data_IF_764566441840
#
_entry.id   IF_764566441840
#
_cell.length_a   1.000
_cell.length_b   1.000
_cell.length_c   1.000
_cell.angle_alpha   90.00
_cell.angle_beta   90.00
_cell.angle_gamma   90.00
#
_symmetry.space_group_name_H-M   'P 1'
#
loop_
_entity.id
_entity.type
_entity.pdbx_description
1 polymer ?
#
# COMPACT_ATOMS: atom_id res chain seq x y z
N UNK A 1 -34.77 30.06 18.53
CA UNK A 1 -33.19 29.46 18.82
C UNK A 1 -33.11 28.42 17.53
N UNK A 2 -31.86 29.18 17.32
CA UNK A 2 -31.50 28.30 16.13
C UNK A 2 -30.40 27.10 16.69
N UNK A 3 -30.77 26.18 15.97
CA UNK A 3 -30.16 24.70 16.34
C UNK A 3 -28.81 24.73 16.09
N UNK A 4 -27.69 24.75 16.69
CA UNK A 4 -26.43 25.08 15.98
C UNK A 4 -25.69 23.81 15.35
N UNK A 5 -25.53 24.00 14.29
CA UNK A 5 -24.76 22.87 13.51
C UNK A 5 -23.76 23.11 13.91
N UNK A 6 -23.50 21.83 14.76
CA UNK A 6 -22.36 21.06 15.30
C UNK A 6 -21.62 20.81 13.99
N UNK A 7 -20.63 21.69 13.21
CA UNK A 7 -20.22 21.06 11.98
C UNK A 7 -18.92 19.97 12.72
N UNK A 8 -18.93 18.89 12.72
CA UNK A 8 -18.38 17.66 13.08
C UNK A 8 -16.73 17.93 12.68
N UNK A 9 -16.41 18.57 14.04
CA UNK A 9 -14.91 18.66 13.32
C UNK A 9 -14.04 17.52 13.09
N UNK A 10 -13.45 17.60 12.34
CA UNK A 10 -12.51 15.82 12.02
C UNK A 10 -11.87 15.88 13.16
N UNK A 11 -11.74 14.49 13.85
CA UNK A 11 -10.98 14.41 14.96
C UNK A 11 -9.27 14.03 14.94
N UNK A 12 -8.50 14.94 15.56
CA UNK A 12 -7.25 14.46 15.22
C UNK A 12 -6.66 13.86 16.17
N UNK A 13 -5.44 13.05 16.25
CA UNK A 13 -4.77 12.78 17.31
C UNK A 13 -3.44 13.75 17.18
N UNK A 14 -3.43 14.08 18.53
CA UNK A 14 -2.70 15.02 19.07
C UNK A 14 -1.06 14.33 19.71
N UNK A 15 -1.38 12.99 19.59
CA UNK A 15 -0.12 11.85 20.07
C UNK A 15 -0.62 10.58 19.76
N UNK A 16 0.34 10.25 18.96
CA UNK A 16 0.65 9.16 18.22
C UNK A 16 2.13 8.38 18.83
N UNK A 17 2.11 7.23 19.51
CA UNK A 17 3.29 7.08 20.23
C UNK A 17 3.84 5.62 19.24
N UNK A 18 5.03 5.94 18.57
CA UNK A 18 5.50 4.36 17.62
C UNK A 18 6.72 3.67 18.41
N UNK A 19 6.62 2.48 18.48
CA UNK A 19 8.31 1.51 19.05
C UNK A 19 8.67 0.77 17.80
N UNK A 20 9.26 0.97 16.86
CA UNK A 20 10.24 0.06 16.35
C UNK A 20 11.34 -0.95 17.13
N UNK A 21 10.83 -2.25 16.90
CA UNK A 21 11.37 -3.58 16.68
C UNK A 21 12.64 -4.18 15.19
N UNK A 22 13.35 -4.93 15.58
CA UNK A 22 14.11 -5.19 14.24
C UNK A 22 14.14 -6.25 14.19
N UNK A 23 13.82 -7.64 15.08
CA UNK A 23 14.31 -9.10 15.75
C UNK A 23 12.94 -9.75 16.43
N UNK A 24 12.20 -10.47 15.64
CA UNK A 24 11.37 -11.21 16.28
C UNK A 24 11.39 -12.07 17.52
N UNK A 25 10.95 -12.97 18.49
CA UNK A 25 10.97 -13.54 19.51
C UNK A 25 11.87 -14.21 19.31
N UNK A 26 12.77 -14.99 18.44
CA UNK A 26 14.04 -16.00 18.30
C UNK A 26 15.17 -15.33 17.41
N UNK A 27 14.91 -13.72 17.76
CA UNK A 27 16.67 -13.47 16.49
C UNK A 27 16.39 -13.46 15.17
N UNK A 28 15.60 -13.40 14.77
CA UNK A 28 15.54 -13.37 13.02
C UNK A 28 15.13 -11.89 12.78
N UNK A 29 15.44 -11.45 11.44
CA UNK A 29 14.89 -10.36 11.30
C UNK A 29 13.32 -10.43 11.09
N UNK A 30 13.06 -9.26 11.41
CA UNK A 30 11.82 -8.90 11.87
C UNK A 30 11.05 -7.36 12.00
N UNK A 31 11.47 -6.44 11.09
CA UNK A 31 11.45 -4.92 11.55
C UNK A 31 9.93 -4.42 11.28
N UNK A 32 8.95 -4.27 12.86
CA UNK A 32 8.09 -3.96 12.74
C UNK A 32 7.76 -2.71 13.79
N UNK A 33 6.91 -2.06 13.45
CA UNK A 33 6.15 -1.24 14.63
C UNK A 33 5.06 -1.40 15.42
N UNK A 34 4.93 -1.11 16.65
CA UNK A 34 4.04 -0.95 17.17
C UNK A 34 3.47 0.68 17.36
N UNK A 35 2.37 0.55 16.73
CA UNK A 35 1.89 1.90 16.77
C UNK A 35 0.68 1.88 17.85
N UNK A 36 0.72 3.13 19.15
CA UNK A 36 -0.27 3.30 19.98
C UNK A 36 -0.77 4.72 19.29
N UNK A 37 -2.38 4.60 19.45
CA UNK A 37 -2.96 5.69 19.24
C UNK A 37 -4.15 5.74 20.34
N UNK A 38 -4.18 6.96 20.66
CA UNK A 38 -5.10 7.29 22.06
C UNK A 38 -6.60 6.70 21.10
N UNK A 39 -7.41 6.01 22.30
CA UNK A 39 -8.71 5.46 21.70
C UNK A 39 -9.76 6.68 21.43
N UNK A 40 -9.24 8.28 22.39
CA UNK A 40 -9.98 9.32 22.27
C UNK A 40 -9.77 10.24 21.45
N UNK A 41 -9.96 10.85 20.05
CA UNK A 41 -9.14 11.98 19.07
C UNK A 41 -9.67 12.90 19.64
N UNK A 42 -8.69 14.01 19.90
CA UNK A 42 -9.19 15.74 20.05
C UNK A 42 -10.85 15.94 19.29
N UNK A 43 -11.06 16.25 20.25
CA UNK A 43 -12.59 17.06 19.44
C UNK A 43 -13.28 16.41 19.49
N UNK A 44 -13.39 14.97 19.77
CA UNK A 44 -14.13 13.96 19.81
C UNK A 44 -14.82 13.58 20.94
N UNK A 45 -16.33 13.38 21.37
CA UNK A 45 -16.90 12.73 22.77
C UNK A 45 -17.09 11.41 22.72
N UNK A 46 -16.74 11.01 21.93
CA UNK A 46 -16.36 9.04 21.37
C UNK A 46 -15.24 8.15 21.58
N UNK A 47 -15.46 7.61 21.88
CA UNK A 47 -14.06 6.58 21.67
C UNK A 47 -13.82 5.89 19.88
N UNK A 48 -12.61 5.78 19.59
CA UNK A 48 -12.85 4.76 18.45
C UNK A 48 -13.49 3.86 18.57
N UNK A 49 -14.67 3.87 17.25
CA UNK A 49 -14.92 2.54 16.70
C UNK A 49 -14.11 1.60 16.02
N UNK A 50 -13.91 0.28 16.61
CA UNK A 50 -12.80 -0.94 16.45
C UNK A 50 -13.87 -0.91 15.14
N UNK A 51 -14.86 -0.90 14.71
CA UNK A 51 -15.66 -1.38 13.58
C UNK A 51 -14.80 -0.70 12.51
N UNK A 52 -14.81 0.74 12.61
CA UNK A 52 -14.39 1.49 11.72
C UNK A 52 -13.44 1.39 11.20
N UNK A 53 -12.63 1.03 12.41
CA UNK A 53 -11.17 0.69 11.71
C UNK A 53 -10.37 -0.59 11.40
N UNK A 54 -11.05 -1.64 11.43
CA UNK A 54 -11.07 -2.73 10.75
C UNK A 54 -11.65 -2.93 9.73
N UNK A 55 -13.01 -2.44 9.06
CA UNK A 55 -13.25 -1.40 7.90
C UNK A 55 -11.99 -0.88 7.10
N UNK A 56 -11.14 -0.46 7.67
CA UNK A 56 -9.92 0.16 6.68
C UNK A 56 -8.51 -0.70 7.14
N UNK A 57 -8.62 -1.36 7.31
CA UNK A 57 -7.18 -2.17 7.83
C UNK A 57 -6.77 -2.89 6.27
N UNK A 58 -7.42 -3.16 5.18
CA UNK A 58 -6.69 -3.53 3.87
C UNK A 58 -6.08 -3.04 3.22
N UNK A 59 -7.09 -1.16 2.92
CA UNK A 59 -6.34 -0.22 3.09
C UNK A 59 -5.31 0.45 3.35
N UNK A 60 -5.48 0.94 4.82
CA UNK A 60 -4.28 0.79 5.67
C UNK A 60 -2.82 0.11 5.31
N UNK A 61 -2.80 -0.95 5.22
CA UNK A 61 -1.66 -2.28 4.95
C UNK A 61 -1.31 -1.71 3.39
N UNK A 62 -2.47 -1.79 2.36
CA UNK A 62 -2.13 -1.40 1.45
C UNK A 62 -1.27 -0.03 1.10
N UNK A 63 -1.72 0.95 1.37
CA UNK A 63 -0.92 2.55 2.12
C UNK A 63 0.24 2.12 2.15
N UNK A 64 0.72 1.03 3.54
CA UNK A 64 1.86 1.34 4.11
C UNK A 64 2.95 -0.05 3.22
N UNK A 65 2.26 -0.59 2.62
CA UNK A 65 3.34 -1.14 1.69
C UNK A 65 3.59 -0.13 0.41
N UNK A 66 2.79 0.31 0.19
CA UNK A 66 3.40 1.21 -1.37
C UNK A 66 3.94 2.52 -1.25
N UNK A 67 3.76 3.40 0.13
CA UNK A 67 4.72 4.11 0.59
C UNK A 67 6.03 3.44 1.12
N UNK A 68 6.30 2.00 2.03
CA UNK A 68 7.24 1.68 1.99
C UNK A 68 8.27 1.27 0.99
N UNK A 69 7.51 0.87 -0.21
CA UNK A 69 8.19 0.30 -1.57
C UNK A 69 9.07 1.68 -2.59
N UNK A 70 7.77 3.10 -2.25
CA UNK A 70 8.73 3.81 -2.86
C UNK A 70 9.59 4.79 -1.76
N UNK A 71 9.80 4.54 -0.91
CA UNK A 71 10.80 5.22 0.51
C UNK A 71 11.99 4.49 -0.07
N UNK A 72 11.70 3.34 0.24
CA UNK A 72 12.91 2.35 -0.64
C UNK A 72 13.77 2.68 -1.87
N UNK A 73 12.60 2.99 -3.12
CA UNK A 73 12.86 2.82 -3.91
C UNK A 73 13.54 4.45 -4.23
N UNK A 74 13.21 5.32 -3.06
CA UNK A 74 13.32 6.99 -3.85
C UNK A 74 15.20 6.88 -2.60
N UNK A 75 15.36 6.32 -1.65
CA UNK A 75 16.15 6.60 -0.29
C UNK A 75 16.81 5.72 -0.20
N UNK A 76 16.73 4.42 -0.26
CA UNK A 76 17.08 3.25 -0.10
C UNK A 76 18.44 2.81 -1.06
N UNK A 77 19.01 1.92 -0.78
CA UNK A 77 20.39 1.77 -1.72
C UNK A 77 19.65 -0.14 -2.75
N UNK A 78 18.56 -0.36 -2.35
CA UNK A 78 17.74 -1.53 -3.21
C UNK A 78 16.53 -0.68 -4.00
N UNK A 79 16.14 -1.30 -5.00
CA UNK A 79 14.77 -1.38 -5.44
C UNK A 79 13.90 -2.15 -5.04
N UNK A 80 12.20 -1.76 -4.75
CA UNK A 80 11.28 -2.73 -4.29
C UNK A 80 9.83 -2.51 -5.49
N UNK A 81 9.59 -3.71 -5.58
CA UNK A 81 8.55 -3.65 -6.40
C UNK A 81 7.36 -4.49 -6.01
N UNK A 82 6.05 -4.27 -6.58
CA UNK A 82 4.89 -5.26 -6.62
C UNK A 82 4.86 -6.24 -7.66
N UNK A 83 4.31 -7.74 -7.52
CA UNK A 83 4.60 -8.70 -8.72
C UNK A 83 3.40 -8.76 -8.97
N UNK A 84 2.47 -9.31 -10.14
CA UNK A 84 1.35 -9.39 -10.51
C UNK A 84 0.41 -10.25 -10.18
N UNK A 85 1.26 -11.27 -8.43
CA UNK A 85 1.04 -11.95 -8.23
C UNK A 85 0.70 -11.59 -6.37
N UNK A 86 0.63 -10.21 -6.26
CA UNK A 86 0.49 -9.52 -4.79
C UNK A 86 1.90 -9.18 -3.93
N UNK A 87 3.23 -10.02 -4.04
CA UNK A 87 4.29 -10.40 -3.68
C UNK A 87 4.84 -8.93 -3.88
N UNK A 88 5.18 -8.50 -2.57
CA UNK A 88 6.41 -7.12 -2.26
C UNK A 88 7.76 -7.70 -2.70
N UNK A 89 8.50 -7.40 -3.17
CA UNK A 89 9.79 -8.30 -3.95
C UNK A 89 10.90 -6.89 -3.28
N UNK A 90 12.24 -6.82 -3.07
CA UNK A 90 13.40 -6.06 -3.11
C UNK A 90 14.17 -6.62 -3.66
N UNK A 91 15.44 -6.31 -4.35
CA UNK A 91 16.16 -6.40 -5.23
C UNK A 91 17.12 -7.43 -4.21
N UNK A 92 17.46 -8.08 -4.29
CA UNK A 92 18.75 -9.36 -3.20
C UNK A 92 18.13 -9.57 -2.56
N UNK A 93 16.93 -9.38 -1.98
CA UNK A 93 16.08 -10.35 -1.15
C UNK A 93 14.62 -10.81 -1.44
N UNK A 94 14.99 -11.88 -1.77
CA UNK A 94 14.18 -13.00 -2.18
C UNK A 94 13.13 -13.91 -1.08
N UNK A 95 12.16 -14.52 -1.87
CA UNK A 95 12.01 -15.98 -1.04
C UNK A 95 13.17 -16.86 -0.48
N UNK A 96 13.95 -17.06 -0.95
CA UNK A 96 15.10 -17.70 -0.74
C UNK A 96 16.10 -17.24 0.40
N UNK A 97 15.74 -15.69 1.04
CA UNK A 97 16.44 -15.27 2.47
C UNK A 97 15.37 -15.47 3.18
N UNK A 98 13.92 -15.55 2.72
CA UNK A 98 12.73 -15.92 3.88
C UNK A 98 12.91 -17.20 4.62
N UNK A 99 13.49 -18.11 3.44
CA UNK A 99 13.63 -19.72 3.72
C UNK A 99 14.74 -19.86 4.72
N UNK A 100 15.79 -19.01 5.18
CA UNK A 100 16.37 -18.71 6.34
C UNK A 100 16.28 -18.72 7.43
N UNK A 101 15.07 -17.71 7.45
CA UNK A 101 14.36 -17.22 8.60
C UNK A 101 13.39 -17.83 8.69
N UNK A 102 12.26 -19.03 8.75
CA UNK A 102 10.70 -19.63 8.64
C UNK A 102 10.18 -18.88 9.61
N UNK A 103 10.19 -18.22 10.64
CA UNK A 103 9.82 -17.63 11.97
C UNK A 103 9.81 -19.09 12.76
N UNK A 104 8.31 -18.59 13.75
CA UNK A 104 7.52 -19.82 14.63
C UNK A 104 6.96 -21.11 14.24
N UNK A 105 7.35 -21.57 12.92
CA UNK A 105 7.08 -22.78 12.80
C UNK A 105 7.67 -24.03 13.79
N UNK A 106 8.54 -23.66 14.50
CA UNK A 106 9.40 -24.57 15.36
C UNK A 106 8.29 -24.29 16.64
N UNK A 107 7.26 -24.99 17.57
CA UNK A 107 6.54 -24.78 18.35
C UNK A 107 7.55 -24.59 19.54
N UNK A 108 7.66 -23.75 19.99
CA UNK A 108 8.40 -23.62 21.90
C UNK A 108 9.40 -22.46 21.54
N UNK A 109 9.53 -21.89 21.02
CA UNK A 109 10.38 -20.39 20.92
C UNK A 109 10.41 -20.08 22.39
N UNK A 110 11.73 -20.16 23.27
CA UNK A 110 12.09 -19.44 24.47
C UNK A 110 12.62 -17.76 24.14
N UNK A 111 12.09 -17.01 24.87
CA UNK A 111 12.25 -15.90 24.68
C UNK A 111 13.75 -15.65 25.18
N UNK A 112 14.71 -15.35 24.20
CA UNK A 112 15.82 -15.41 24.76
C UNK A 112 16.74 -13.69 24.37
N UNK A 113 16.79 -13.26 25.28
CA UNK A 113 17.95 -11.69 25.28
C UNK A 113 18.83 -11.94 24.35
N UNK A 114 19.00 -11.03 23.44
CA UNK A 114 19.46 -10.29 22.30
C UNK A 114 20.93 -9.39 22.66
N UNK A 115 21.80 -9.35 22.35
CA UNK A 115 22.82 -8.13 22.33
C UNK A 115 22.48 -7.70 20.42
N UNK A 116 22.24 -6.52 20.21
CA UNK A 116 22.66 -6.26 18.99
C UNK A 116 24.05 -7.06 18.44
N UNK A 117 25.21 -7.13 18.33
CA UNK A 117 25.55 -7.65 17.93
C UNK A 117 25.63 -9.44 18.15
N UNK A 118 25.06 -9.78 18.85
CA UNK A 118 24.93 -11.22 18.64
C UNK A 118 24.00 -11.75 17.66
N UNK A 119 22.66 -10.68 17.32
CA UNK A 119 21.71 -10.55 16.28
C UNK A 119 23.11 -10.72 14.92
N UNK A 120 23.14 -9.26 14.39
CA UNK A 120 24.13 -9.11 13.61
C UNK A 120 25.24 -10.21 12.63
N UNK A 121 25.83 -10.93 13.74
CA UNK A 121 26.53 -12.25 13.46
C UNK A 121 26.03 -13.47 13.46
N UNK A 122 24.51 -13.67 14.08
CA UNK A 122 24.28 -15.15 13.49
C UNK A 122 23.45 -14.38 12.17
N UNK A 123 23.15 -13.65 11.93
CA UNK A 123 22.74 -13.14 10.50
C UNK A 123 23.61 -13.31 9.28
N UNK A 124 24.67 -13.17 9.28
CA UNK A 124 25.90 -13.22 8.58
C UNK A 124 26.35 -14.79 8.75
N UNK A 125 26.27 -15.20 9.68
CA UNK A 125 26.56 -17.04 9.65
C UNK A 125 25.46 -17.25 8.94
N UNK A 126 23.92 -17.15 9.11
CA UNK A 126 23.58 -17.63 8.56
C UNK A 126 23.38 -17.16 6.92
N UNK A 127 23.73 -16.27 6.53
CA UNK A 127 24.06 -15.96 5.18
C UNK A 127 24.97 -16.66 4.11
N UNK A 128 26.16 -16.78 5.08
CA UNK A 128 27.07 -17.88 4.36
C UNK A 128 27.03 -19.36 4.42
N UNK A 129 25.66 -19.80 4.74
CA UNK A 129 25.65 -21.01 4.33
C UNK A 129 24.38 -21.52 3.76
N UNK A 130 24.55 -20.26 2.58
CA UNK A 130 23.77 -20.27 1.38
C UNK A 130 24.06 -19.48 0.24
N UNK A 131 23.74 -20.79 -1.27
CA UNK A 131 23.96 -20.10 -2.05
C UNK A 131 22.97 -19.52 -2.68
N UNK A 132 23.32 -18.61 -3.59
CA UNK A 132 22.43 -17.91 -4.43
C UNK A 132 22.04 -18.28 -5.46
N UNK A 133 20.76 -18.87 -6.16
CA UNK A 133 20.61 -19.65 -7.18
C UNK A 133 19.95 -19.12 -8.55
N UNK A 134 19.15 -18.11 -8.04
CA UNK A 134 18.27 -17.15 -9.09
C UNK A 134 17.87 -15.93 -8.35
N UNK A 135 17.90 -14.62 -9.05
CA UNK A 135 17.69 -13.25 -8.42
C UNK A 135 16.81 -12.88 -9.29
N UNK A 136 15.63 -12.61 -9.14
CA UNK A 136 14.48 -11.35 -10.26
C UNK A 136 15.16 -9.95 -10.31
N UNK A 137 15.25 -9.45 -11.21
CA UNK A 137 15.74 -8.32 -11.76
C UNK A 137 14.00 -7.35 -11.18
N UNK A 138 14.42 -6.97 -10.66
CA UNK A 138 13.30 -4.77 -10.74
C UNK A 138 12.60 -4.73 -11.91
N UNK A 139 11.12 -4.70 -12.34
CA UNK A 139 10.80 -4.18 -13.81
C UNK A 139 11.49 -2.32 -13.37
N UNK A 140 11.31 -2.18 -14.98
CA UNK A 140 11.71 -0.56 -15.11
C UNK A 140 10.61 0.03 -14.04
N UNK A 141 11.12 1.25 -13.81
CA UNK A 141 9.97 1.69 -12.84
C UNK A 141 8.94 2.46 -13.81
N UNK A 142 7.83 2.53 -13.55
CA UNK A 142 6.82 3.03 -13.62
C UNK A 142 6.18 3.21 -13.67
N UNK A 143 5.80 4.46 -14.92
CA UNK A 143 5.31 6.18 -14.40
C UNK A 143 3.68 5.98 -14.57
N UNK A 144 3.31 4.85 -14.47
CA UNK A 144 1.83 4.46 -14.28
C UNK A 144 0.98 3.33 -13.54
N UNK A 145 0.01 3.54 -13.11
CA UNK A 145 -0.85 2.33 -12.55
C UNK A 145 -0.87 1.28 -13.20
N UNK A 146 -0.62 0.18 -12.30
CA UNK A 146 -0.36 -0.86 -13.25
C UNK A 146 -2.04 -1.79 -13.05
N UNK A 147 -2.76 -1.06 -14.74
CA UNK A 147 -4.17 -1.27 -14.55
C UNK A 147 -4.90 -2.89 -14.86
N UNK A 148 -3.74 -3.97 -14.56
CA UNK A 148 -4.20 -4.93 -14.55
C UNK A 148 -4.47 -5.78 -12.92
N UNK A 149 -3.24 -4.86 -11.98
CA UNK A 149 -3.10 -5.48 -10.99
C UNK A 149 -4.64 -4.51 -10.10
N UNK A 150 -4.78 -3.13 -11.00
CA UNK A 150 -5.76 -2.54 -10.68
C UNK A 150 -7.20 -3.46 -10.69
N UNK A 151 -7.30 -3.46 -11.66
CA UNK A 151 -8.61 -4.04 -11.88
C UNK A 151 -8.62 -5.58 -11.44
N UNK A 152 -7.82 -6.53 -10.71
CA UNK A 152 -8.02 -7.66 -9.87
C UNK A 152 -8.60 -7.32 -8.32
N UNK A 153 -8.26 -6.05 -7.83
CA UNK A 153 -8.60 -5.73 -6.70
C UNK A 153 -10.07 -4.67 -6.96
N UNK A 154 -10.47 -5.00 -7.53
CA UNK A 154 -12.19 -4.01 -8.09
C UNK A 154 -12.96 -5.13 -8.41
N UNK A 155 -12.47 -6.35 -9.33
CA UNK A 155 -13.50 -6.97 -10.04
C UNK A 155 -14.13 -8.12 -8.84
N UNK A 156 -15.28 -8.38 -9.11
CA UNK A 156 -15.70 -9.45 -7.96
C UNK A 156 -16.40 -8.46 -7.50
N UNK A 157 -16.31 -7.31 -7.16
CA UNK A 157 -17.01 -6.60 -6.35
C UNK A 157 -18.63 -6.13 -5.98
N UNK A 158 -20.02 -6.42 -5.55
CA UNK A 158 -21.39 -5.56 -6.17
C UNK A 158 -21.13 -4.05 -5.80
N UNK A 159 -20.07 -3.40 -6.13
CA UNK A 159 -20.18 -1.99 -5.98
C UNK A 159 -18.32 -1.88 -5.21
N UNK A 160 -17.84 -1.05 -5.42
CA UNK A 160 -16.74 -0.18 -5.36
C UNK A 160 -16.57 0.92 -4.03
N UNK A 161 -15.92 0.96 -3.05
CA UNK A 161 -15.88 2.10 -2.34
C UNK A 161 -15.28 2.99 -2.15
N UNK A 162 -14.85 4.11 -2.20
CA UNK A 162 -13.66 4.91 -1.79
C UNK A 162 -12.14 3.77 -0.89
N UNK A 163 -12.59 3.37 0.02
CA UNK A 163 -11.19 2.40 0.69
C UNK A 163 -10.66 1.71 -0.28
N UNK A 164 -11.73 0.58 -1.22
CA UNK A 164 -11.02 -0.25 -1.94
C UNK A 164 -10.80 0.34 -3.19
N UNK A 165 -10.84 1.44 -3.41
CA UNK A 165 -10.15 2.48 -4.95
C UNK A 165 -8.67 2.83 -4.42
N UNK A 166 -8.72 3.20 -2.92
CA UNK A 166 -7.29 3.04 -2.16
C UNK A 166 -6.70 2.38 -2.05
N UNK A 167 -7.13 1.02 -1.59
CA UNK A 167 -6.47 -0.32 -1.66
C UNK A 167 -6.09 -0.62 -3.45
N UNK A 168 -6.68 -0.60 -3.85
CA UNK A 168 -6.37 -1.08 -5.65
C UNK A 168 -5.51 -0.17 -6.17
N UNK A 169 -5.24 1.52 -5.80
CA UNK A 169 -4.32 2.23 -6.61
C UNK A 169 -2.95 1.67 -5.26
N UNK A 170 -3.00 1.66 -4.12
CA UNK A 170 -1.63 1.44 -3.33
C UNK A 170 -1.32 0.48 -3.77
N UNK A 171 -2.02 -0.73 -4.39
CA UNK A 171 -1.20 -2.37 -4.66
C UNK A 171 -0.80 -2.05 -6.16
N UNK A 172 -1.34 -1.37 -7.40
CA UNK A 172 -1.66 -1.19 -8.64
C UNK A 172 -0.27 -0.25 -9.15
N UNK A 173 0.88 0.61 -7.81
CA UNK A 173 1.73 1.23 -7.90
C UNK A 173 2.89 0.47 -7.72
N UNK A 174 3.20 0.17 -8.36
CA UNK A 174 4.19 -1.06 -8.60
C UNK A 174 5.75 -0.86 -7.70
N UNK A 175 5.95 0.50 -8.37
CA UNK A 175 7.11 0.87 -7.71
C UNK A 175 7.11 1.67 -6.19
N UNK A 176 5.89 1.61 -5.68
CA UNK A 176 5.06 2.27 -4.26
C UNK A 176 4.67 3.64 -5.31
N UNK A 177 4.03 4.45 -3.82
CA UNK A 177 3.45 5.83 -3.74
C UNK A 177 3.01 6.08 -2.28
N UNK A 178 3.72 7.69 -2.23
CA UNK A 178 3.12 8.33 -0.63
C UNK A 178 1.36 7.90 -0.77
N UNK A 179 1.50 7.83 0.62
CA UNK A 179 0.08 7.85 1.18
C UNK A 179 -1.00 8.71 0.56
N UNK A 180 -0.11 10.16 0.50
CA UNK A 180 -1.07 11.53 0.03
C UNK A 180 -1.16 11.51 -1.21
N UNK A 181 -0.47 10.58 -2.04
CA UNK A 181 -0.33 10.65 -3.39
C UNK A 181 -1.72 9.12 -4.10
N UNK A 182 -1.50 8.30 -3.29
CA UNK A 182 -2.55 7.39 -3.35
C UNK A 182 -4.03 8.00 -3.08
N UNK A 183 -4.05 8.96 -1.97
CA UNK A 183 -5.33 9.65 -1.33
C UNK A 183 -5.54 10.55 -2.66
N UNK A 184 -4.48 11.31 -3.42
CA UNK A 184 -5.01 12.21 -4.00
C UNK A 184 -5.09 11.88 -5.47
N UNK A 185 -5.01 10.54 -5.94
CA UNK A 185 -4.88 9.77 -6.99
C UNK A 185 -6.63 9.77 -6.48
N UNK A 186 -7.11 8.81 -6.19
CA UNK A 186 -8.23 8.47 -5.72
C UNK A 186 -9.40 9.73 -5.79
N UNK A 187 -8.74 10.77 -5.02
CA UNK A 187 -10.02 12.22 -4.91
C UNK A 187 -10.13 12.80 -6.26
N UNK A 188 -8.64 12.26 -6.87
CA UNK A 188 -8.82 13.15 -8.36
C UNK A 188 -9.61 12.83 -9.16
N UNK A 189 -9.97 11.20 -9.31
CA UNK A 189 -10.48 10.41 -10.56
C UNK A 189 -11.88 10.20 -10.12
N UNK A 190 -12.19 9.92 -8.86
CA UNK A 190 -13.64 10.02 -7.85
C UNK A 190 -14.35 11.22 -7.05
N UNK A 191 -14.10 12.31 -7.51
CA UNK A 191 -14.56 13.70 -6.47
C UNK A 191 -15.65 13.00 -5.69
N UNK A 192 -16.66 12.10 -6.18
CA UNK A 192 -17.89 12.05 -5.73
C UNK A 192 -17.74 11.29 -4.40
N UNK A 193 -16.93 10.79 -4.25
CA UNK A 193 -16.42 10.18 -3.38
C UNK A 193 -15.13 10.35 -2.40
N UNK A 194 -14.55 11.45 -2.90
CA UNK A 194 -13.59 11.92 -2.07
C UNK A 194 -13.61 12.73 -0.71
N UNK A 195 -15.03 12.75 0.01
CA UNK A 195 -15.63 13.38 1.20
C UNK A 195 -15.89 11.57 1.75
N UNK A 196 -16.36 10.55 0.95
CA UNK A 196 -16.75 8.73 2.11
C UNK A 196 -15.92 8.52 2.40
N UNK A 197 -16.05 8.93 3.75
CA UNK A 197 -14.65 8.02 4.66
C UNK A 197 -15.48 7.73 6.20
N UNK A 198 -15.90 6.40 6.14
CA UNK A 198 -16.33 5.56 7.72
C UNK A 198 -16.56 4.06 7.62
N UNK A 199 -17.58 4.23 8.31
CA UNK A 199 -17.72 2.42 8.43
C UNK A 199 -18.80 2.21 7.04
N UNK A 200 -19.88 3.31 6.60
CA UNK A 200 -20.64 2.99 5.12
C UNK A 200 -20.00 4.24 4.58
N UNK A 201 -19.66 3.87 3.36
CA UNK A 201 -19.13 4.60 2.04
C UNK A 201 -19.91 4.15 1.17
N UNK A 202 -20.50 5.47 0.04
CA UNK A 202 -21.08 5.47 -1.04
C UNK A 202 -19.98 4.60 -1.84
N UNK A 203 -21.05 3.78 -3.13
CA UNK A 203 -20.36 2.37 -3.35
C UNK A 203 -20.66 2.96 -5.19
N UNK A 204 -19.77 2.80 -6.14
CA UNK A 204 -19.55 2.91 -7.40
C UNK A 204 -19.78 1.81 -7.84
N UNK A 205 -20.19 1.42 -9.60
CA UNK A 205 -19.65 0.50 -10.54
C UNK A 205 -18.56 -0.10 -10.81
N UNK A 206 -18.13 -1.25 -10.89
CA UNK A 206 -16.75 -1.85 -11.25
C UNK A 206 -16.40 -0.93 -12.41
N UNK A 207 -17.13 -0.83 -13.72
CA UNK A 207 -16.88 -0.64 -14.37
C UNK A 207 -16.83 1.38 -14.70
N UNK A 208 -17.32 1.96 -13.57
CA UNK A 208 -16.96 3.02 -13.13
C UNK A 208 -15.75 3.43 -12.36
N UNK A 209 -15.40 2.22 -11.85
CA UNK A 209 -14.28 2.16 -10.75
C UNK A 209 -12.79 2.02 -11.81
N UNK A 210 -13.39 0.98 -12.70
CA UNK A 210 -12.03 0.57 -13.77
C UNK A 210 -11.93 1.58 -14.86
N UNK A 211 -12.84 2.77 -15.03
CA UNK A 211 -12.78 3.66 -16.29
C UNK A 211 -12.16 2.82 -17.47
N UNK A 212 -12.25 1.55 -17.87
CA UNK A 212 -12.13 1.08 -18.79
C UNK A 212 -12.04 1.71 -20.18
N UNK A 213 -13.03 2.21 -20.68
CA UNK A 213 -13.17 2.79 -21.90
C UNK A 213 -11.87 3.89 -21.94
N UNK A 214 -11.62 4.35 -21.54
CA UNK A 214 -10.60 6.12 -21.22
C UNK A 214 -9.15 5.35 -21.29
N UNK A 215 -9.22 4.06 -20.28
CA UNK A 215 -7.77 3.42 -19.96
C UNK A 215 -7.41 2.42 -21.71
N UNK A 216 -8.62 2.25 -22.13
CA UNK A 216 -8.26 1.68 -23.39
C UNK A 216 -7.49 2.97 -24.43
N UNK A 217 -8.05 4.34 -24.58
CA UNK A 217 -8.18 5.01 -25.18
C UNK A 217 -6.96 5.69 -24.83
N UNK A 218 -6.61 6.32 -23.74
CA UNK A 218 -5.59 6.94 -23.34
C UNK A 218 -4.66 6.14 -22.94
N UNK A 219 -4.62 5.08 -22.82
CA UNK A 219 -3.14 4.37 -21.70
C UNK A 219 -3.59 4.22 -20.27
N UNK A 220 -2.23 3.79 -19.77
CA UNK A 220 -2.51 3.35 -18.09
C UNK A 220 -2.99 4.96 -17.76
N UNK A 221 -3.32 5.09 -16.14
CA UNK A 221 -3.31 6.15 -15.76
C UNK A 221 -2.07 6.60 -14.72
N UNK A 222 -1.57 7.55 -15.07
CA UNK A 222 0.31 8.15 -14.53
C UNK A 222 -0.40 8.16 -12.83
N UNK A 223 1.10 7.85 -12.34
CA UNK A 223 0.87 7.90 -11.10
C UNK A 223 1.47 9.62 -10.64
N UNK A 224 2.02 10.29 -11.32
CA UNK A 224 1.72 11.61 -11.59
C UNK A 224 0.67 12.83 -11.43
N UNK A 225 0.68 13.43 -10.00
CA UNK A 225 -0.36 14.26 -10.19
C UNK A 225 -0.80 14.77 -11.02
N UNK A 226 0.48 15.90 -11.45
CA UNK A 226 0.56 16.61 -12.59
C UNK A 226 0.34 16.17 -13.89
N UNK A 227 0.66 14.80 -14.23
CA UNK A 227 0.03 14.27 -15.70
C UNK A 227 -1.53 13.72 -15.51
N UNK A 228 -2.27 14.18 -14.68
CA UNK A 228 -3.60 14.01 -14.17
C UNK A 228 -4.28 14.07 -15.80
N UNK A 229 -3.91 15.43 -15.08
CA UNK A 229 -4.83 16.84 -16.18
C UNK A 229 -4.50 16.57 -17.92
N UNK A 230 -3.53 16.02 -18.21
CA UNK A 230 -3.32 15.60 -19.70
C UNK A 230 -3.34 14.75 -19.81
N UNK A 231 -3.90 13.31 -18.77
CA UNK A 231 -4.00 12.43 -19.15
C UNK A 231 -5.63 12.09 -19.08
N UNK A 232 -6.29 13.27 -18.37
CA UNK A 232 -7.94 13.10 -18.72
C UNK A 232 -8.31 13.61 -20.18
N UNK A 233 -7.28 14.52 -20.74
CA UNK A 233 -7.49 14.99 -22.15
C UNK A 233 -6.97 14.62 -23.09
N UNK A 234 -5.96 13.74 -23.04
CA UNK A 234 -5.59 13.08 -24.24
C UNK A 234 -6.54 11.92 -25.22
N UNK A 235 -6.44 12.15 -26.22
CA UNK A 235 -6.62 11.33 -27.47
C UNK A 235 -5.90 10.36 -27.76
N UNK A 236 -5.93 9.39 -28.03
CA UNK A 236 -4.89 8.22 -28.44
C UNK A 236 -5.24 8.55 -30.08
N UNK A 237 -3.77 8.83 -30.95
CA UNK A 237 -3.93 8.62 -32.32
C UNK A 237 -4.11 7.85 -32.68
N UNK A 238 -5.56 8.04 -33.06
CA UNK A 238 -6.47 6.83 -33.92
C UNK A 238 -4.81 6.22 -35.08
N UNK A 239 -4.52 4.99 -34.72
CA UNK A 239 -3.64 4.47 -35.65
C UNK A 239 -4.33 3.84 -36.97
N UNK A 240 -4.55 5.13 -37.54
CA UNK A 240 -4.66 4.62 -39.07
C UNK A 240 -3.69 4.10 -39.85
N UNK A 241 -3.91 2.29 -39.81
CA UNK A 241 -3.25 1.77 -40.60
C UNK A 241 -4.05 0.09 -40.49
N UNK A 242 -5.50 -0.04 -40.78
CA UNK A 242 -5.32 -1.20 -40.97
C UNK A 242 -4.66 -1.11 -42.52
N UNK A 243 -3.41 -1.97 -42.59
CA UNK A 243 -2.75 -2.93 -43.19
C UNK A 243 -4.25 -4.11 -44.08
N UNK A 244 -4.03 -3.67 -45.36
CA UNK A 244 -4.91 -4.47 -46.27
C UNK A 244 -4.01 -5.95 -46.23
#
# INVERSE_FOLDING_TARGET
KMAGESLEQRGRWSSIIAFTHGVNRIGEPHLHDHVLVGALPDHRSRVLNRQALSAHLLAADAIYRAEFRFRINRYGVRRAWRTLGGHDMVHGVDEGHRALWPGDRTWGAQKTSWTRSGIVNKWESDLLRFEKIHMREPPNRADSINEQIFGSHVEGSNGVARRDLVTATANAATSGLLASGVQAFVDFYYPELAADRGLTERRIGVIAARQSALVRERGPRPIAIEDLGTWRQRERPRSLERSR
#
